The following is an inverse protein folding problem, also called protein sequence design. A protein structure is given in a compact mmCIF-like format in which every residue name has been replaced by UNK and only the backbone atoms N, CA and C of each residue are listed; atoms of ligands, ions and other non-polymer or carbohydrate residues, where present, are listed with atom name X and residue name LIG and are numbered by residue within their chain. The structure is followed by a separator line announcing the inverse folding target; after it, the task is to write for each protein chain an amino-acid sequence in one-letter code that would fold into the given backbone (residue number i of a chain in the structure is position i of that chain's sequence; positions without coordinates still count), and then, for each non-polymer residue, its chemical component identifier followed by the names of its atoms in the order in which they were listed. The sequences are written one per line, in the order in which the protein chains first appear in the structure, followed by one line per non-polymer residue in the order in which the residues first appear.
data_IF_882921511221
#
_entry.id   IF_882921511221
#
_cell.length_a   1.000
_cell.length_b   1.000
_cell.length_c   1.000
_cell.angle_alpha   90.00
_cell.angle_beta   90.00
_cell.angle_gamma   90.00
#
_symmetry.space_group_name_H-M   'P 1'
#
loop_
_entity.id
_entity.type
_entity.pdbx_description
1 polymer ?
#
# COMPACT_ATOMS: atom_id res chain seq x y z
N UNK A 1 6.72 -12.97 -26.59
CA UNK A 1 7.75 -12.74 -25.98
C UNK A 1 7.55 -11.64 -25.34
N UNK A 2 7.05 -11.67 -23.96
CA UNK A 2 6.64 -9.83 -23.05
C UNK A 2 8.41 -9.89 -22.20
N UNK A 3 8.88 -9.17 -22.01
CA UNK A 3 10.31 -8.83 -21.21
C UNK A 3 9.52 -8.41 -20.05
N UNK A 4 10.11 -9.34 -18.88
CA UNK A 4 9.83 -8.99 -17.62
C UNK A 4 9.70 -6.90 -17.18
N UNK A 5 8.94 -6.90 -16.71
CA UNK A 5 9.00 -4.81 -16.59
C UNK A 5 9.35 -5.08 -15.07
N UNK A 6 8.98 -6.31 -14.55
CA UNK A 6 9.30 -6.33 -13.03
C UNK A 6 10.89 -6.09 -12.83
N UNK A 7 11.78 -6.32 -13.47
CA UNK A 7 13.29 -6.13 -13.20
C UNK A 7 13.71 -4.79 -13.85
N UNK A 8 13.02 -3.99 -14.67
CA UNK A 8 12.98 -2.44 -15.01
C UNK A 8 12.77 -1.84 -13.97
N UNK A 9 11.87 -1.56 -12.50
CA UNK A 9 11.68 -1.12 -11.92
C UNK A 9 12.14 -0.75 -10.44
N UNK A 10 13.08 -1.97 -10.01
CA UNK A 10 14.12 -1.90 -9.11
C UNK A 10 15.24 -1.24 -9.33
N UNK A 11 15.09 -0.71 -11.12
CA UNK A 11 16.86 -0.10 -11.88
C UNK A 11 16.09 1.20 -10.98
N UNK A 12 15.12 1.39 -11.27
CA UNK A 12 14.95 3.19 -10.49
C UNK A 12 14.85 3.40 -9.01
N UNK A 13 15.43 2.92 -8.00
CA UNK A 13 16.18 2.52 -6.69
C UNK A 13 17.58 2.25 -6.79
N UNK A 14 18.69 3.30 -6.85
CA UNK A 14 19.86 2.98 -6.35
C UNK A 14 20.62 2.78 -5.05
N UNK A 15 21.84 1.87 -4.88
CA UNK A 15 21.99 1.58 -3.71
C UNK A 15 22.09 2.75 -2.74
N UNK A 16 23.16 3.55 -3.48
CA UNK A 16 23.35 5.09 -3.31
C UNK A 16 22.19 6.22 -2.65
N UNK A 17 20.76 6.03 -3.62
CA UNK A 17 19.21 6.70 -2.97
C UNK A 17 19.20 5.75 -1.57
N UNK A 18 18.85 4.94 -1.39
CA UNK A 18 18.33 4.25 -0.39
C UNK A 18 18.78 4.41 1.02
N UNK A 19 20.37 4.23 1.01
CA UNK A 19 21.45 4.71 1.73
C UNK A 19 21.47 6.30 1.97
N UNK A 20 21.29 7.36 1.19
CA UNK A 20 21.06 8.40 1.21
C UNK A 20 19.90 8.97 1.84
N UNK A 21 18.44 8.39 1.60
CA UNK A 21 17.33 8.39 2.34
C UNK A 21 17.17 7.91 3.47
N UNK A 22 17.71 7.05 4.01
CA UNK A 22 17.51 6.47 4.80
C UNK A 22 18.33 7.18 5.99
N UNK A 23 19.94 7.34 6.02
CA UNK A 23 20.88 8.65 6.46
C UNK A 23 19.74 9.70 6.63
N UNK A 24 19.26 10.63 5.80
CA UNK A 24 17.89 11.67 6.30
C UNK A 24 17.28 11.76 6.69
N UNK A 25 16.43 9.88 7.09
CA UNK A 25 15.59 9.85 8.02
C UNK A 25 15.60 9.40 9.14
N UNK A 26 17.29 9.23 9.31
CA UNK A 26 17.55 8.52 10.70
C UNK A 26 18.09 10.58 11.52
N UNK A 27 18.46 10.85 10.29
CA UNK A 27 19.23 12.66 10.77
C UNK A 27 18.42 13.41 11.16
N UNK A 28 16.94 13.34 10.57
CA UNK A 28 15.89 14.60 11.36
C UNK A 28 15.45 13.80 12.13
N UNK A 29 15.56 13.25 12.91
CA UNK A 29 15.03 12.61 14.68
C UNK A 29 16.33 13.44 15.38
N UNK A 30 17.29 14.00 14.72
CA UNK A 30 18.18 14.75 15.75
C UNK A 30 17.86 16.21 16.13
N UNK A 31 17.09 16.72 15.09
CA UNK A 31 16.37 18.33 15.18
C UNK A 31 14.65 17.82 15.09
N UNK A 32 13.85 17.28 16.36
CA UNK A 32 12.84 16.67 16.28
C UNK A 32 11.62 17.88 15.99
N UNK A 33 12.39 19.16 16.84
CA UNK A 33 11.67 20.59 16.20
C UNK A 33 11.13 21.10 15.19
N UNK A 34 12.15 20.64 14.07
CA UNK A 34 12.35 21.56 12.53
C UNK A 34 10.84 20.34 11.95
N UNK A 35 10.59 20.83 11.15
CA UNK A 35 9.15 20.30 10.20
C UNK A 35 9.80 19.50 9.54
N UNK A 36 10.66 19.20 8.92
CA UNK A 36 11.35 18.40 7.73
C UNK A 36 12.99 18.40 7.69
N UNK A 37 13.92 17.73 7.34
CA UNK A 37 15.10 18.30 7.00
C UNK A 37 14.89 18.06 5.30
N UNK A 38 15.68 18.61 4.57
CA UNK A 38 16.23 18.96 3.68
C UNK A 38 17.52 18.19 2.73
N UNK A 39 18.04 17.93 2.05
CA UNK A 39 19.10 17.40 1.29
C UNK A 39 19.59 17.08 -0.09
N UNK A 40 20.26 18.50 -0.58
CA UNK A 40 20.28 18.27 -2.16
C UNK A 40 21.45 17.46 -2.27
N UNK A 41 21.24 16.62 -3.19
CA UNK A 41 22.52 15.48 -3.88
C UNK A 41 22.52 15.86 -5.38
N UNK A 42 23.40 17.30 -5.17
CA UNK A 42 24.00 17.49 -6.99
C UNK A 42 25.03 16.70 -7.84
N UNK A 43 25.24 15.64 -7.30
CA UNK A 43 25.32 14.51 -7.67
C UNK A 43 24.75 13.92 -8.98
N UNK A 44 23.81 13.76 -8.81
CA UNK A 44 22.96 12.53 -9.50
C UNK A 44 22.31 13.40 -10.31
N UNK A 45 21.84 12.87 -11.50
CA UNK A 45 21.49 13.18 -12.95
C UNK A 45 20.10 12.84 -13.19
N UNK A 46 18.78 13.39 -13.10
CA UNK A 46 18.54 14.58 -12.50
C UNK A 46 19.41 14.94 -11.44
N UNK A 47 19.47 16.35 -10.63
CA UNK A 47 19.35 16.82 -9.30
C UNK A 47 18.28 16.41 -8.79
N UNK A 48 18.80 15.85 -7.47
CA UNK A 48 18.29 15.14 -6.36
C UNK A 48 17.96 16.26 -5.42
N UNK A 49 16.80 16.19 -4.92
CA UNK A 49 16.48 16.72 -3.33
C UNK A 49 15.54 15.70 -2.37
N UNK A 50 16.06 15.29 -1.44
CA UNK A 50 15.71 14.32 -0.22
C UNK A 50 15.06 15.39 1.02
N UNK A 51 13.55 14.67 0.69
CA UNK A 51 12.88 15.64 1.78
C UNK A 51 12.55 14.65 3.13
N UNK A 52 13.19 14.44 4.56
CA UNK A 52 12.76 13.91 5.34
C UNK A 52 11.79 14.40 6.36
N UNK A 53 10.53 13.58 7.07
CA UNK A 53 10.22 14.12 8.29
C UNK A 53 10.65 13.36 9.09
N UNK A 54 10.68 14.21 10.42
CA UNK A 54 10.95 13.45 11.98
C UNK A 54 9.78 12.45 12.00
N UNK A 55 10.11 10.92 12.78
CA UNK A 55 9.09 10.39 13.67
C UNK A 55 8.26 11.10 14.79
N UNK A 56 7.44 10.88 15.07
CA UNK A 56 6.67 11.22 16.80
C UNK A 56 6.05 10.16 17.55
N UNK A 57 6.31 9.33 18.49
CA UNK A 57 6.14 8.52 19.37
C UNK A 57 4.80 8.92 20.05
N UNK A 58 4.47 10.12 20.58
CA UNK A 58 4.08 10.33 21.09
C UNK A 58 2.05 9.71 20.65
N UNK A 59 1.71 9.14 21.96
CA UNK A 59 0.12 8.54 21.80
C UNK A 59 -0.62 9.05 20.65
N UNK A 60 -1.13 10.51 21.06
CA UNK A 60 -2.29 11.27 21.00
C UNK A 60 -1.79 11.73 19.20
N UNK A 61 -0.48 11.25 19.03
CA UNK A 61 -0.15 10.98 17.23
C UNK A 61 -0.07 10.12 16.68
N UNK A 62 -0.63 8.83 17.17
CA UNK A 62 -1.41 7.78 16.49
C UNK A 62 -2.64 7.50 16.53
N UNK A 63 -3.08 7.89 17.72
CA UNK A 63 -4.44 7.44 18.50
C UNK A 63 -5.95 8.21 18.36
N UNK A 64 -6.78 7.98 17.77
CA UNK A 64 -8.23 8.87 17.60
C UNK A 64 -9.06 8.21 18.45
N UNK A 65 -10.20 9.40 18.56
CA UNK A 65 -11.42 8.58 19.13
C UNK A 65 -12.28 7.51 18.57
N UNK A 66 -11.90 7.16 17.40
CA UNK A 66 -12.35 5.88 16.55
C UNK A 66 -11.66 5.11 16.91
N UNK A 67 -12.26 3.59 16.59
CA UNK A 67 -11.39 2.18 16.63
C UNK A 67 -10.05 1.76 16.61
N UNK A 68 -9.63 2.55 15.03
CA UNK A 68 -8.60 2.49 14.44
C UNK A 68 -7.50 3.57 14.33
N UNK A 69 -8.50 4.91 14.87
CA UNK A 69 -7.83 6.24 14.56
C UNK A 69 -8.13 6.71 12.84
N UNK A 70 -8.54 6.19 12.45
CA UNK A 70 -9.11 6.35 10.99
C UNK A 70 -10.05 7.62 10.70
N UNK A 71 -9.96 8.32 10.01
CA UNK A 71 -10.63 9.54 8.94
C UNK A 71 -10.50 9.43 7.63
N UNK A 72 -11.83 10.39 6.80
CA UNK A 72 -11.84 10.48 5.20
C UNK A 72 -10.42 11.43 4.84
N UNK A 73 -9.72 11.17 4.38
CA UNK A 73 -9.26 11.64 3.51
C UNK A 73 -9.88 13.21 2.80
N UNK A 74 -8.66 13.91 3.19
CA UNK A 74 -9.14 15.73 2.28
C UNK A 74 -9.17 15.30 0.65
N UNK A 75 -10.44 15.64 0.45
CA UNK A 75 -10.42 15.34 -1.43
C UNK A 75 -10.41 16.65 -2.26
N UNK A 76 -10.06 17.98 -0.79
CA UNK A 76 -9.52 19.40 -1.52
C UNK A 76 -8.32 19.21 -1.90
N UNK A 77 -7.11 18.29 -1.24
CA UNK A 77 -5.77 18.10 -1.26
C UNK A 77 -5.82 16.40 -2.08
N UNK A 78 -6.53 15.30 -2.12
CA UNK A 78 -6.46 14.73 -2.56
C UNK A 78 -7.23 13.80 -3.17
N UNK A 79 -7.96 14.67 -4.48
CA UNK A 79 -9.10 14.04 -5.48
C UNK A 79 -9.13 12.79 -5.95
N UNK A 80 -8.08 11.96 -6.09
CA UNK A 80 -7.83 11.42 -6.61
C UNK A 80 -8.15 9.62 -5.66
N UNK A 81 -7.50 10.34 -4.49
CA UNK A 81 -7.54 8.90 -2.98
C UNK A 81 -9.09 9.15 -2.40
N UNK A 82 -10.48 8.37 -3.51
CA UNK A 82 -11.71 7.57 -3.45
C UNK A 82 -11.69 6.80 -4.69
N UNK A 83 -12.43 6.24 -3.98
CA UNK A 83 -13.68 5.00 -4.78
C UNK A 83 -14.74 5.92 -6.28
N UNK A 84 -14.05 6.50 -7.16
CA UNK A 84 -15.18 6.84 -8.19
C UNK A 84 -16.03 6.82 -8.04
N UNK A 85 -16.71 5.45 -8.88
CA UNK A 85 -18.41 5.23 -9.12
C UNK A 85 -18.94 5.89 -7.89
N UNK A 86 -18.75 5.48 -6.48
CA UNK A 86 -19.53 5.79 -5.33
C UNK A 86 -18.98 6.96 -4.53
N UNK A 87 -17.79 7.76 -5.28
CA UNK A 87 -17.43 8.54 -4.55
C UNK A 87 -17.25 8.56 -3.13
N UNK A 88 -17.03 7.54 -2.81
CA UNK A 88 -16.36 7.51 -0.94
C UNK A 88 -14.90 8.01 -0.64
N UNK A 89 -14.30 8.81 0.20
CA UNK A 89 -13.13 9.13 0.41
C UNK A 89 -12.28 7.74 0.72
N UNK A 90 -11.16 7.78 0.61
CA UNK A 90 -10.35 6.41 1.44
C UNK A 90 -10.36 7.38 2.70
N UNK A 91 -9.85 6.33 3.90
CA UNK A 91 -9.65 6.20 5.13
C UNK A 91 -8.02 5.92 5.16
N UNK A 92 -7.84 7.32 5.94
CA UNK A 92 -6.36 7.17 6.32
C UNK A 92 -6.10 7.49 7.90
N UNK A 93 -5.37 7.81 8.47
CA UNK A 93 -5.06 7.92 9.97
C UNK A 93 -4.64 9.25 10.12
N UNK A 94 -6.11 9.96 11.20
CA UNK A 94 -6.35 10.54 11.30
C UNK A 94 -4.87 12.17 11.31
N UNK A 95 -4.16 11.45 12.25
CA UNK A 95 -3.14 12.05 12.79
C UNK A 95 -1.58 12.25 12.08
N UNK A 96 -1.63 11.13 10.99
CA UNK A 96 -0.59 11.34 10.08
C UNK A 96 -1.26 12.45 8.91
N UNK A 97 -2.35 12.42 8.63
CA UNK A 97 -3.23 13.47 7.70
C UNK A 97 -2.93 15.25 8.32
N UNK A 98 -3.45 14.94 9.62
CA UNK A 98 -3.05 16.51 10.74
C UNK A 98 -2.02 17.26 10.52
N UNK A 99 -1.11 16.21 11.13
CA UNK A 99 0.62 15.98 10.66
C UNK A 99 1.07 16.75 9.28
N UNK A 100 0.43 16.06 8.33
CA UNK A 100 1.04 16.42 6.73
C UNK A 100 0.10 17.72 6.82
N UNK A 101 -1.04 18.01 7.17
CA UNK A 101 -1.60 19.44 6.53
C UNK A 101 -1.54 20.33 7.28
N UNK A 102 -0.52 20.59 8.78
CA UNK A 102 0.07 21.20 9.43
C UNK A 102 1.14 21.56 8.56
N UNK A 103 2.04 20.44 8.19
CA UNK A 103 3.40 20.73 7.53
C UNK A 103 3.12 21.67 6.33
N UNK A 104 2.11 21.60 5.37
CA UNK A 104 1.73 22.44 4.63
C UNK A 104 1.23 23.56 4.83
N UNK A 105 0.63 23.87 5.58
CA UNK A 105 0.62 25.41 6.40
C UNK A 105 1.52 26.23 7.14
N UNK A 106 2.15 25.88 7.95
CA UNK A 106 2.92 25.91 9.05
C UNK A 106 4.44 26.00 7.94
N UNK A 107 4.88 25.77 7.22
CA UNK A 107 6.09 25.09 6.87
C UNK A 107 6.87 25.89 5.81
N UNK A 108 8.03 26.03 4.96
CA UNK A 108 8.43 26.07 3.50
C UNK A 108 7.71 24.81 2.89
N UNK A 109 7.40 23.73 3.07
CA UNK A 109 7.49 22.33 2.40
C UNK A 109 7.13 22.75 1.06
N UNK A 110 6.19 23.56 0.74
CA UNK A 110 5.30 24.10 -0.67
C UNK A 110 5.96 24.82 -1.27
N UNK A 111 6.63 25.38 -1.05
CA UNK A 111 7.55 26.26 -1.57
C UNK A 111 8.86 25.44 -1.83
N UNK A 112 9.38 24.70 -1.12
CA UNK A 112 10.45 23.90 -1.37
C UNK A 112 10.21 23.07 -2.72
N UNK A 113 8.95 22.18 -2.55
CA UNK A 113 8.57 21.64 -3.48
C UNK A 113 8.35 22.26 -4.90
N UNK A 114 7.59 23.46 -4.73
CA UNK A 114 7.81 24.09 -5.95
C UNK A 114 8.89 24.33 -6.71
N UNK A 115 10.44 25.29 -6.07
CA UNK A 115 11.20 25.08 -6.48
C UNK A 115 11.88 23.95 -6.92
N UNK A 116 11.62 22.91 -6.47
CA UNK A 116 11.79 21.45 -7.12
C UNK A 116 11.48 20.85 -8.42
N UNK A 117 10.01 21.35 -8.35
CA UNK A 117 9.76 20.67 -9.45
C UNK A 117 9.73 21.81 -10.90
N UNK A 118 9.90 23.15 -10.58
CA UNK A 118 10.04 24.15 -11.63
C UNK A 118 11.63 23.74 -11.98
N UNK A 119 12.72 23.20 -11.31
CA UNK A 119 14.65 22.95 -11.51
C UNK A 119 14.39 21.83 -12.46
N UNK A 120 12.84 21.05 -12.36
CA UNK A 120 12.68 19.39 -12.50
C UNK A 120 13.95 18.66 -12.53
N UNK A 121 14.09 18.43 -10.82
CA UNK A 121 14.85 17.65 -9.64
C UNK A 121 14.04 16.96 -9.38
N UNK A 122 14.51 15.39 -9.13
CA UNK A 122 14.11 14.31 -8.63
C UNK A 122 13.68 14.43 -7.28
N UNK A 123 12.39 14.50 -6.66
CA UNK A 123 12.06 14.65 -5.05
C UNK A 123 11.92 13.44 -4.75
N UNK A 124 12.84 13.15 -3.74
CA UNK A 124 12.37 11.87 -2.68
C UNK A 124 11.73 12.03 -1.93
N UNK A 125 11.05 11.74 -1.11
CA UNK A 125 10.23 12.32 0.44
C UNK A 125 10.56 10.59 0.96
N UNK A 126 10.91 11.05 2.18
CA UNK A 126 11.76 9.53 2.86
C UNK A 126 11.05 10.20 4.17
N UNK A 127 11.21 8.68 4.82
CA UNK A 127 10.48 8.78 6.22
C UNK A 127 10.82 7.73 7.45
N UNK A 128 11.14 7.78 8.24
CA UNK A 128 11.57 6.43 9.26
C UNK A 128 10.39 6.74 10.25
N UNK A 129 9.92 5.50 10.91
CA UNK A 129 8.46 5.15 11.53
C UNK A 129 7.26 6.01 11.44
N UNK A 130 6.84 7.24 12.16
CA UNK A 130 5.77 7.93 11.70
C UNK A 130 6.06 9.28 11.09
N UNK A 131 7.66 9.04 10.78
CA UNK A 131 7.51 10.50 9.27
C UNK A 131 7.34 9.48 7.71
N UNK A 132 7.23 7.92 8.33
CA UNK A 132 7.17 7.49 6.43
C UNK A 132 5.26 8.06 6.07
N UNK A 133 4.28 7.56 6.49
CA UNK A 133 3.46 8.00 6.40
C UNK A 133 3.00 9.41 5.79
N UNK A 134 3.83 10.69 6.56
CA UNK A 134 3.93 12.18 6.15
C UNK A 134 4.67 11.89 4.77
N UNK A 135 5.75 11.61 4.62
CA UNK A 135 6.01 11.29 3.34
C UNK A 135 5.55 10.82 1.90
N UNK A 136 4.53 9.91 2.72
CA UNK A 136 3.78 9.42 1.74
C UNK A 136 2.61 10.61 1.53
N UNK A 137 1.97 10.93 1.81
CA UNK A 137 1.07 11.82 1.85
C UNK A 137 1.79 13.12 0.79
N UNK A 138 2.62 13.65 1.47
CA UNK A 138 3.45 14.94 0.81
C UNK A 138 3.80 14.07 -1.19
N UNK A 139 4.13 12.97 -0.80
CA UNK A 139 4.27 12.08 -2.06
C UNK A 139 3.25 11.97 -3.22
N UNK A 140 2.02 12.07 -2.57
CA UNK A 140 0.90 11.37 -3.06
C UNK A 140 0.22 13.78 -3.32
N UNK A 141 0.17 14.47 -2.23
CA UNK A 141 -0.08 15.41 -2.45
C UNK A 141 0.86 16.59 -3.77
N UNK A 142 1.66 15.95 -3.95
CA UNK A 142 3.18 16.15 -5.12
C UNK A 142 2.10 15.86 -6.65
N UNK A 143 1.67 14.53 -6.42
CA UNK A 143 1.31 14.06 -7.55
C UNK A 143 0.04 14.62 -8.31
N UNK A 144 -0.85 14.50 -6.82
CA UNK A 144 -2.09 15.26 -7.67
C UNK A 144 -1.84 17.23 -8.17
N UNK A 145 -1.12 17.71 -7.12
CA UNK A 145 -1.04 19.08 -7.36
C UNK A 145 -0.09 19.38 -8.65
N UNK A 146 0.70 18.45 -9.30
CA UNK A 146 2.12 18.99 -10.41
C UNK A 146 1.84 17.47 -11.61
N UNK A 147 1.35 16.59 -11.49
CA UNK A 147 1.38 15.28 -12.02
C UNK A 147 0.20 15.10 -12.74
N UNK A 148 -0.39 15.96 -13.35
CA UNK A 148 -1.97 16.18 -14.11
C UNK A 148 -1.85 15.34 -15.06
N UNK A 149 -3.19 14.51 -15.84
CA UNK A 149 -3.10 13.80 -16.75
C UNK A 149 -2.38 14.81 -18.16
N UNK A 150 -2.51 15.90 -18.05
CA UNK A 150 -1.95 16.92 -19.18
C UNK A 150 -0.10 16.62 -19.27
N UNK A 151 0.20 16.59 -17.82
CA UNK A 151 1.77 16.68 -17.70
C UNK A 151 2.41 15.23 -18.02
N UNK A 152 1.82 14.67 -19.05
CA UNK A 152 2.91 13.61 -19.75
C UNK A 152 4.74 13.46 -19.61
N UNK A 153 5.01 14.61 -18.53
CA UNK A 153 6.54 14.61 -18.98
C UNK A 153 7.45 14.86 -17.50
N UNK A 154 6.31 14.93 -16.62
CA UNK A 154 7.00 15.36 -15.05
C UNK A 154 7.59 14.36 -14.47
N UNK A 155 8.61 14.84 -13.73
CA UNK A 155 9.64 14.03 -13.22
C UNK A 155 8.56 13.58 -11.36
N UNK A 156 7.96 12.19 -11.87
CA UNK A 156 7.46 11.85 -10.24
C UNK A 156 8.06 11.47 -9.49
N UNK A 157 7.63 12.49 -8.25
CA UNK A 157 8.21 12.29 -6.79
C UNK A 157 8.25 10.67 -6.31
N UNK A 158 9.48 10.53 -5.61
CA UNK A 158 9.73 8.64 -5.29
C UNK A 158 9.50 9.24 -3.46
N UNK A 159 8.91 8.04 -3.14
CA UNK A 159 8.35 7.67 -2.22
C UNK A 159 9.40 6.94 -0.85
N UNK A 160 10.66 6.98 -0.36
CA UNK A 160 11.18 5.89 0.59
C UNK A 160 10.49 5.69 2.26
N UNK A 161 10.39 4.76 2.47
CA UNK A 161 10.27 4.85 3.47
C UNK A 161 10.59 3.93 4.41
N UNK A 162 11.15 3.66 5.91
CA UNK A 162 11.92 3.00 6.97
C UNK A 162 11.02 2.41 8.00
N UNK A 163 10.54 0.92 7.98
CA UNK A 163 9.62 0.69 9.19
C UNK A 163 8.66 1.37 9.16
N UNK A 164 7.63 2.40 8.57
CA UNK A 164 6.70 2.95 8.65
C UNK A 164 5.23 2.49 8.99
N UNK A 165 4.38 2.69 9.29
CA UNK A 165 3.25 2.41 9.91
C UNK A 165 2.10 2.47 8.15
N UNK A 166 1.14 0.93 8.62
CA UNK A 166 0.18 1.75 7.56
C UNK A 166 -0.55 2.90 7.62
N UNK A 167 -1.06 3.39 6.26
CA UNK A 167 -1.40 4.81 6.08
C UNK A 167 -2.95 5.02 5.87
N UNK A 168 -2.74 3.89 5.08
CA UNK A 168 -5.02 4.29 4.66
C UNK A 168 -5.38 2.68 4.41
N UNK A 169 -6.67 2.66 4.13
CA UNK A 169 -7.64 1.15 3.85
C UNK A 169 -6.96 0.95 1.99
N UNK A 170 -8.22 0.19 1.91
CA UNK A 170 -8.07 -0.57 0.60
C UNK A 170 -8.78 0.50 -0.19
N UNK A 171 -9.52 1.47 0.31
CA UNK A 171 -9.70 2.61 -1.38
C UNK A 171 -8.58 3.24 -1.26
N UNK A 172 -7.35 3.61 -0.87
CA UNK A 172 -6.34 4.35 -0.84
C UNK A 172 -5.18 3.35 -1.25
N UNK A 173 -5.18 2.20 -1.60
CA UNK A 173 -4.35 0.77 -2.01
C UNK A 173 -4.75 0.83 -3.18
N UNK A 174 -5.99 1.19 -3.70
CA UNK A 174 -7.23 0.69 -4.71
C UNK A 174 -6.65 1.87 -5.65
N UNK A 175 -6.86 3.25 -4.86
CA UNK A 175 -6.74 4.61 -6.06
C UNK A 175 -5.41 5.06 -6.37
N UNK A 176 -4.50 4.99 -5.83
CA UNK A 176 -3.43 4.47 -6.17
C UNK A 176 -2.85 3.59 -7.28
N UNK A 177 -2.94 2.24 -7.31
CA UNK A 177 -2.97 1.05 -8.40
C UNK A 177 -4.02 1.99 -9.36
N UNK A 178 -4.93 2.50 -9.51
CA UNK A 178 -5.69 3.16 -10.50
C UNK A 178 -5.25 4.28 -11.22
N UNK A 179 -4.47 4.95 -10.46
CA UNK A 179 -3.81 6.06 -11.09
C UNK A 179 -2.26 6.04 -11.46
N UNK A 180 -1.93 4.52 -11.38
CA UNK A 180 -0.37 4.02 -11.72
C UNK A 180 0.48 4.92 -10.82
N UNK A 181 0.55 5.36 -9.69
CA UNK A 181 0.86 5.69 -9.10
C UNK A 181 1.61 4.76 -7.35
N UNK A 182 0.62 3.92 -7.37
CA UNK A 182 2.05 2.75 -6.48
C UNK A 182 3.76 2.37 -6.57
N UNK A 183 3.65 2.12 -8.23
CA UNK A 183 5.58 2.07 -8.52
C UNK A 183 6.49 2.93 -7.96
N UNK A 184 6.02 4.39 -7.62
CA UNK A 184 6.70 5.66 -6.89
C UNK A 184 7.12 5.47 -5.35
N UNK A 185 6.28 4.05 -4.83
CA UNK A 185 6.32 4.01 -3.24
C UNK A 185 7.34 2.69 -2.82
N UNK A 186 8.03 2.67 -2.37
CA UNK A 186 9.01 1.77 -1.63
C UNK A 186 9.06 2.11 -0.34
N UNK A 187 8.81 0.66 0.62
CA UNK A 187 8.71 0.48 1.99
C UNK A 187 9.37 -0.58 2.68
N UNK A 188 10.60 -0.48 3.38
CA UNK A 188 11.34 -1.08 3.35
C UNK A 188 11.01 -1.13 5.15
N UNK A 189 10.97 -2.89 5.31
CA UNK A 189 10.45 -3.44 6.65
C UNK A 189 11.52 -4.89 6.87
N UNK A 190 12.11 -4.39 7.64
CA UNK A 190 12.94 -5.56 8.59
C UNK A 190 11.84 -6.66 8.82
N UNK A 191 12.24 -7.82 9.00
CA UNK A 191 11.28 -9.16 9.05
C UNK A 191 10.48 -9.14 10.42
N UNK A 192 11.08 -8.12 11.49
CA UNK A 192 10.24 -8.47 12.63
C UNK A 192 9.94 -7.27 13.22
N UNK A 193 10.05 -6.39 12.38
CA UNK A 193 9.86 -5.34 13.15
C UNK A 193 8.39 -4.71 13.28
N UNK A 194 7.45 -5.17 14.76
CA UNK A 194 6.89 -4.37 14.98
C UNK A 194 5.81 -2.91 14.18
N UNK A 195 6.86 -1.52 14.13
CA UNK A 195 5.53 -1.04 13.94
C UNK A 195 4.88 -0.92 12.33
N UNK A 196 5.54 -1.64 11.64
CA UNK A 196 4.46 -1.49 10.37
C UNK A 196 2.90 -2.25 10.14
N UNK A 197 3.07 -2.97 11.93
CA UNK A 197 1.89 -3.97 12.30
C UNK A 197 0.90 -3.05 13.24
N UNK A 198 1.25 -2.17 13.68
CA UNK A 198 0.70 -1.65 14.91
C UNK A 198 -0.48 -1.07 14.81
N UNK A 199 -1.01 -0.64 13.31
CA UNK A 199 -2.08 -0.13 12.76
C UNK A 199 -3.27 -1.27 12.69
N UNK A 200 -2.85 -2.75 12.64
CA UNK A 200 -3.48 -3.53 12.10
C UNK A 200 -4.58 -3.87 13.50
N UNK A 201 -3.76 -3.57 14.93
CA UNK A 201 -4.87 -3.68 16.18
C UNK A 201 -5.24 -2.66 16.12
N UNK A 202 -6.85 -2.56 16.97
CA UNK A 202 -7.27 -1.31 17.85
C UNK A 202 -6.16 -0.35 18.72
N UNK A 203 -6.29 1.00 18.56
CA UNK A 203 -5.09 1.65 18.88
C UNK A 203 -5.59 1.71 20.69
N UNK A 204 -6.51 1.25 20.76
CA UNK A 204 -7.59 1.26 22.84
C UNK A 204 -7.22 0.20 23.20
N UNK A 205 -6.72 -1.20 22.63
CA UNK A 205 -6.46 -2.06 23.42
C UNK A 205 -4.55 -2.30 24.06
N UNK A 206 -3.92 -0.92 22.99
CA UNK A 206 -2.64 -0.77 22.99
C UNK A 206 -2.58 0.29 24.36
N UNK A 207 -3.43 0.87 24.63
CA UNK A 207 -2.86 2.07 25.43
C UNK A 207 -1.63 2.51 26.73
N UNK A 208 -1.70 1.41 27.36
CA UNK A 208 -0.47 0.75 28.40
C UNK A 208 0.79 0.51 27.90
N UNK A 209 0.76 -0.67 26.66
CA UNK A 209 1.88 -0.94 25.80
C UNK A 209 2.57 0.12 25.17
N UNK A 210 1.72 0.61 24.52
CA UNK A 210 2.48 1.69 23.52
C UNK A 210 2.95 2.66 24.16
N UNK A 211 2.91 2.95 25.12
CA UNK A 211 3.04 4.24 26.02
C UNK A 211 4.88 4.16 26.17
N UNK A 212 4.79 2.44 26.82
CA UNK A 212 6.32 1.88 26.66
C UNK A 212 7.08 2.17 25.56
N UNK A 213 6.31 1.35 24.10
CA UNK A 213 7.05 1.96 22.74
C UNK A 213 7.83 3.15 22.89
N UNK A 214 6.29 4.08 23.09
CA UNK A 214 6.70 5.22 22.87
C UNK A 214 7.85 5.64 23.19
N UNK A 215 8.25 5.56 24.29
CA UNK A 215 9.56 6.15 24.68
C UNK A 215 10.57 5.74 23.93
N UNK A 216 11.30 4.70 23.37
CA UNK A 216 11.61 4.16 22.14
C UNK A 216 11.54 4.39 20.57
N UNK A 217 10.41 5.15 20.28
CA UNK A 217 10.32 5.26 18.97
C UNK A 217 9.97 6.88 18.76
N UNK A 218 9.45 7.65 19.70
CA UNK A 218 9.89 9.00 20.16
C UNK A 218 11.45 9.48 20.07
N UNK A 219 11.62 10.77 19.09
CA UNK A 219 12.75 11.39 18.76
C UNK A 219 13.01 12.37 19.71
N UNK A 220 11.96 12.81 20.50
CA UNK A 220 11.62 13.42 21.33
C UNK A 220 11.91 13.28 22.88
N UNK A 221 11.83 11.95 23.11
CA UNK A 221 12.28 11.02 24.57
C UNK A 221 14.25 10.91 24.23
N UNK A 222 14.57 10.36 25.47
CA UNK A 222 15.87 10.53 25.80
C UNK A 222 16.26 9.41 25.42
N UNK A 223 15.36 8.19 25.78
CA UNK A 223 15.36 6.80 25.37
C UNK A 223 15.00 6.46 24.05
N UNK A 224 15.22 7.37 22.75
CA UNK A 224 14.79 6.99 22.21
C UNK A 224 15.98 6.09 21.13
N UNK A 225 15.84 5.35 20.27
CA UNK A 225 16.34 4.29 19.19
C UNK A 225 17.50 3.87 20.53
N UNK A 226 17.25 3.64 21.70
CA UNK A 226 18.34 2.89 22.68
C UNK A 226 17.85 1.71 22.61
N UNK A 227 18.99 0.61 22.42
CA UNK A 227 18.79 -0.78 22.62
C UNK A 227 18.79 -1.21 24.21
N UNK A 228 19.49 -0.03 25.44
CA UNK A 228 19.53 -0.17 26.64
C UNK A 228 17.69 0.39 27.20
N UNK A 229 17.79 1.05 26.09
CA UNK A 229 15.82 1.32 26.96
C UNK A 229 14.91 -0.31 26.53
N UNK A 230 15.14 -0.83 26.11
CA UNK A 230 14.64 -1.47 25.56
C UNK A 230 14.32 -2.94 26.73
N UNK A 231 15.38 -2.79 27.50
CA UNK A 231 15.47 -3.91 28.86
C UNK A 231 14.77 -3.46 29.44
N UNK A 232 14.33 -2.47 29.64
CA UNK A 232 13.57 -1.51 30.40
C UNK A 232 11.74 -1.64 30.03
N UNK A 233 11.53 -2.03 29.50
CA UNK A 233 10.04 -1.94 29.18
C UNK A 233 9.43 -3.20 29.08
N UNK A 234 8.67 -3.49 30.45
CA UNK A 234 8.07 -4.12 31.41
C UNK A 234 7.06 -5.07 30.16
N UNK A 235 7.61 -6.46 29.88
CA UNK A 235 6.91 -7.62 29.12
C UNK A 235 6.57 -6.76 27.42
N UNK A 236 7.42 -6.56 26.63
CA UNK A 236 7.26 -6.16 25.40
C UNK A 236 6.54 -7.29 25.08
N UNK A 237 6.30 -8.71 24.99
CA UNK A 237 5.81 -9.90 24.85
C UNK A 237 3.83 -9.21 25.01
N UNK A 238 3.91 -8.41 25.41
CA UNK A 238 2.17 -8.00 25.74
C UNK A 238 1.72 -7.48 24.79
N UNK A 239 2.81 -6.15 24.60
CA UNK A 239 2.46 -5.42 23.08
C UNK A 239 2.34 -6.23 22.14
N UNK A 240 3.74 -6.81 21.93
CA UNK A 240 3.57 -7.52 20.52
C UNK A 240 2.10 -8.90 20.39
N UNK A 241 1.78 -9.64 20.92
CA UNK A 241 0.91 -10.53 21.51
C UNK A 241 -0.45 -9.49 20.96
N UNK A 242 -0.28 -8.50 21.76
CA UNK A 242 -1.98 -7.71 21.32
C UNK A 242 -1.84 -7.40 19.62
N UNK A 243 -0.85 -6.77 19.26
CA UNK A 243 -0.54 -6.45 17.71
C UNK A 243 -0.96 -7.50 17.16
N UNK A 244 -0.09 -8.68 16.74
CA UNK A 244 0.19 -9.80 16.36
C UNK A 244 -1.15 -10.39 16.18
N UNK A 245 -2.08 -10.56 17.59
CA UNK A 245 -3.45 -11.23 17.64
C UNK A 245 -4.38 -10.80 16.43
N UNK A 246 -4.22 -9.76 16.77
CA UNK A 246 -5.35 -8.84 16.03
C UNK A 246 -4.83 -8.91 14.25
N UNK A 247 -3.42 -8.84 14.08
CA UNK A 247 -3.37 -8.98 12.96
C UNK A 247 -3.37 -10.44 12.28
N UNK A 248 -3.09 -10.96 12.96
CA UNK A 248 -3.43 -12.89 12.68
C UNK A 248 -4.94 -12.86 12.45
N UNK A 249 -6.14 -12.02 13.33
CA UNK A 249 -7.58 -11.80 13.01
C UNK A 249 -7.60 -11.22 11.66
N UNK A 250 -6.97 -9.69 11.10
CA UNK A 250 -7.19 -9.01 10.17
C UNK A 250 -6.70 -10.33 8.84
N UNK A 251 -5.55 -10.85 9.09
CA UNK A 251 -4.73 -11.34 8.11
C UNK A 251 -6.08 -12.68 7.55
N UNK A 252 -6.20 -13.59 8.48
CA UNK A 252 -7.14 -14.43 8.26
C UNK A 252 -8.32 -14.23 7.90
N UNK A 253 -9.42 -13.08 8.48
CA UNK A 253 -10.30 -12.62 7.69
C UNK A 253 -9.87 -12.21 6.27
N UNK A 254 -8.85 -11.84 5.44
CA UNK A 254 -8.69 -11.42 4.36
C UNK A 254 -8.40 -12.92 3.78
N UNK A 255 -7.75 -13.28 3.91
CA UNK A 255 -7.67 -15.26 3.26
C UNK A 255 -9.00 -15.49 3.16
N UNK A 256 -9.46 -15.52 4.19
CA UNK A 256 -10.83 -16.43 4.17
C UNK A 256 -11.88 -15.56 2.40
N UNK A 257 -11.84 -14.56 2.44
CA UNK A 257 -11.84 -13.50 1.11
C UNK A 257 -11.24 -14.23 -0.21
N UNK A 258 -10.32 -13.96 -0.03
CA UNK A 258 -9.28 -14.50 -0.97
C UNK A 258 -9.07 -15.76 -1.74
N UNK A 259 -9.94 -16.40 -0.98
CA UNK A 259 -10.17 -17.80 -1.39
C UNK A 259 -11.44 -18.31 -1.51
N UNK A 260 -12.55 -16.97 -1.64
CA UNK A 260 -13.81 -17.36 -1.94
C UNK A 260 -14.97 -17.39 -0.77
N UNK A 261 -14.57 -17.35 0.28
CA UNK A 261 -15.73 -18.40 1.31
C UNK A 261 -16.78 -17.25 1.36
N UNK A 262 -17.87 -17.86 1.01
CA UNK A 262 -19.08 -16.60 0.87
C UNK A 262 -19.57 -17.25 2.29
N UNK A 263 -19.65 -17.57 3.44
CA UNK A 263 -19.94 -17.71 4.55
C UNK A 263 -20.40 -16.44 5.09
N UNK A 264 -21.63 -16.49 5.43
CA UNK A 264 -22.64 -15.17 6.03
C UNK A 264 -22.01 -14.88 7.35
N UNK A 265 -21.57 -16.08 7.98
CA UNK A 265 -21.10 -16.18 9.25
C UNK A 265 -20.13 -15.36 9.53
N UNK A 266 -18.87 -14.99 8.19
CA UNK A 266 -17.67 -14.11 8.66
C UNK A 266 -18.30 -12.76 8.71
N UNK A 267 -18.95 -12.40 7.72
CA UNK A 267 -19.46 -11.37 7.52
C UNK A 267 -20.21 -10.72 9.36
N UNK A 268 -21.43 -11.61 9.72
CA UNK A 268 -21.57 -11.59 10.92
C UNK A 268 -20.58 -11.14 11.89
N UNK A 269 -19.53 -12.34 11.83
CA UNK A 269 -18.13 -12.04 13.22
C UNK A 269 -17.68 -10.74 12.93
N UNK A 270 -17.34 -10.38 11.72
CA UNK A 270 -17.00 -9.04 11.43
C UNK A 270 -17.94 -7.61 12.36
N UNK A 271 -18.89 -7.79 12.61
CA UNK A 271 -19.81 -6.84 13.17
C UNK A 271 -19.78 -7.26 14.59
N UNK A 272 -18.89 -7.73 15.06
CA UNK A 272 -18.52 -7.78 16.74
C UNK A 272 -17.06 -8.07 16.70
N UNK A 273 -16.34 -8.31 16.31
CA UNK A 273 -14.78 -8.49 16.01
C UNK A 273 -14.60 -7.47 15.25
N UNK A 274 -14.15 -5.81 15.22
CA UNK A 274 -13.66 -4.74 14.94
C UNK A 274 -12.04 -5.25 14.08
N UNK A 275 -12.37 -4.96 12.94
CA UNK A 275 -10.90 -5.46 11.89
C UNK A 275 -10.35 -4.38 11.39
N UNK A 276 -9.04 -3.93 11.92
CA UNK A 276 -8.43 -2.54 11.04
C UNK A 276 -8.83 -2.45 9.91
N UNK A 277 -8.98 -1.44 9.44
CA UNK A 277 -9.21 -1.22 7.48
C UNK A 277 -8.00 -0.68 7.08
N UNK A 278 -6.63 -0.33 8.15
CA UNK A 278 -5.45 -0.35 7.26
C UNK A 278 -4.96 -1.29 6.45
N UNK A 279 -4.77 -0.79 5.09
CA UNK A 279 -3.82 -2.04 4.12
C UNK A 279 -2.37 -1.98 3.21
N UNK A 280 -1.57 -2.63 3.12
CA UNK A 280 -0.49 -2.19 2.29
C UNK A 280 -0.52 -1.25 0.72
N UNK A 281 0.36 -0.87 0.89
CA UNK A 281 0.35 -0.42 -0.92
C UNK A 281 1.70 0.49 -1.26
N UNK A 282 2.11 0.23 -2.51
CA UNK A 282 2.91 0.59 -2.97
C UNK A 282 3.89 -0.99 -2.83
N UNK A 283 5.40 -0.70 -3.41
CA UNK A 283 6.36 -1.45 -3.12
C UNK A 283 6.80 -1.86 -1.76
N UNK A 284 6.69 -3.08 -1.19
CA UNK A 284 7.43 -3.43 0.01
C UNK A 284 8.61 -4.39 -0.14
N UNK A 285 9.53 -4.07 0.36
CA UNK A 285 10.94 -4.64 1.03
C UNK A 285 11.02 -5.35 2.15
N UNK A 286 10.56 -6.44 1.98
CA UNK A 286 11.24 -7.29 3.51
C UNK A 286 12.59 -7.89 3.09
N UNK A 287 13.06 -7.32 4.56
CA UNK A 287 14.66 -7.36 4.36
C UNK A 287 14.80 -8.48 6.16
N UNK A 288 15.74 -9.65 5.30
CA UNK A 288 15.90 -10.74 6.55
C UNK A 288 17.34 -10.16 7.00
N UNK A 289 17.52 -10.94 8.08
CA UNK A 289 19.21 -10.71 8.75
C UNK A 289 19.31 -12.13 8.94
N UNK A 290 19.11 -12.63 8.16
CA UNK A 290 19.99 -14.85 8.23
C UNK A 290 21.15 -14.81 7.89
N UNK A 291 22.30 -15.07 8.39
CA UNK A 291 23.71 -15.05 7.67
C UNK A 291 24.39 -13.54 7.88
N UNK A 292 25.42 -13.84 6.69
CA UNK A 292 26.40 -12.84 6.34
C UNK A 292 26.03 -11.72 5.19
N UNK A 293 24.52 -12.35 4.81
CA UNK A 293 24.53 -11.56 3.36
C UNK A 293 22.78 -11.51 3.45
N UNK A 294 21.94 -10.73 4.48
CA UNK A 294 20.61 -11.03 4.47
C UNK A 294 20.05 -10.13 2.92
N UNK A 295 18.78 -10.76 2.70
CA UNK A 295 17.68 -11.05 1.33
C UNK A 295 16.84 -9.63 1.58
N UNK A 296 16.83 -9.05 0.34
CA UNK A 296 15.21 -8.20 -0.34
C UNK A 296 14.26 -8.38 -0.82
N UNK A 297 13.41 -9.02 0.14
CA UNK A 297 12.47 -9.86 -1.27
C UNK A 297 11.38 -8.46 -1.20
N UNK A 298 11.17 -8.50 -2.94
CA UNK A 298 10.12 -7.60 -3.38
C UNK A 298 8.57 -7.51 -3.43
N UNK A 299 7.49 -7.39 -3.26
CA UNK A 299 6.17 -7.27 -3.38
C UNK A 299 5.60 -6.27 -3.60
N UNK A 300 4.99 -6.55 -4.47
CA UNK A 300 3.62 -5.83 -4.96
C UNK A 300 1.80 -5.95 -4.60
N UNK A 301 1.87 -7.00 -4.65
CA UNK A 301 0.80 -7.06 -4.41
C UNK A 301 0.05 -6.88 -2.71
N UNK A 302 -0.98 -6.08 -2.87
CA UNK A 302 -0.87 -5.68 -1.46
C UNK A 302 -1.57 -6.50 -0.24
N UNK A 303 -2.73 -7.19 -0.51
CA UNK A 303 -2.95 -8.47 -0.02
C UNK A 303 -2.13 -9.98 -0.18
N UNK A 304 -0.96 -10.38 -0.62
CA UNK A 304 0.24 -11.11 0.01
C UNK A 304 0.94 -10.32 0.51
N UNK A 305 1.33 -8.98 0.37
CA UNK A 305 1.93 -8.11 1.53
C UNK A 305 1.53 -8.10 3.05
N UNK A 306 -0.07 -8.01 2.71
CA UNK A 306 -0.84 -8.17 4.38
C UNK A 306 -0.93 -8.95 4.80
N UNK A 307 -0.67 -10.56 3.72
CA UNK A 307 -0.31 -11.58 4.83
C UNK A 307 1.11 -12.24 5.32
N UNK A 308 2.45 -11.91 4.59
CA UNK A 308 3.71 -11.74 4.63
C UNK A 308 3.59 -10.82 6.20
N UNK A 309 2.73 -9.40 6.22
CA UNK A 309 2.95 -8.95 7.40
C UNK A 309 2.48 -9.46 9.02
N UNK A 310 1.83 -10.58 9.08
CA UNK A 310 1.81 -11.73 9.55
C UNK A 310 2.67 -12.64 9.99
N UNK A 311 2.71 -13.54 8.40
CA UNK A 311 3.03 -14.71 8.90
C UNK A 311 5.02 -14.47 8.79
N UNK A 312 5.54 -13.56 8.50
CA UNK A 312 6.94 -13.73 8.44
C UNK A 312 7.74 -12.69 9.91
N UNK A 313 6.57 -12.61 10.97
CA UNK A 313 6.46 -12.07 12.10
C UNK A 313 5.72 -13.26 13.04
N UNK A 314 5.81 -14.18 12.97
CA UNK A 314 5.42 -15.14 13.70
C UNK A 314 6.48 -15.57 14.33
N UNK A 315 6.15 -16.84 15.62
CA UNK A 315 6.62 -17.43 16.55
C UNK A 315 6.69 -19.04 16.03
N UNK A 316 7.80 -19.24 15.99
CA UNK A 316 8.18 -20.67 15.41
C UNK A 316 7.83 -21.69 16.80
N UNK A 317 7.95 -21.44 18.35
CA UNK A 317 7.36 -21.65 19.54
C UNK A 317 7.10 -21.04 20.61
N UNK A 318 6.71 -21.43 21.43
CA UNK A 318 6.04 -20.47 22.75
C UNK A 318 7.40 -20.08 23.48
N UNK A 319 8.31 -20.49 23.47
CA UNK A 319 9.91 -20.29 24.11
C UNK A 319 10.06 -19.29 23.80
N UNK A 320 10.26 -18.99 22.31
CA UNK A 320 10.90 -17.88 21.46
C UNK A 320 9.81 -16.41 21.57
N UNK A 321 8.92 -16.39 22.74
CA UNK A 321 7.88 -15.57 22.80
C UNK A 321 8.91 -14.20 23.41
N UNK A 322 9.65 -14.38 24.15
CA UNK A 322 10.52 -12.87 24.85
C UNK A 322 11.41 -12.85 23.43
N UNK A 323 12.15 -13.67 23.46
CA UNK A 323 12.88 -13.32 21.91
C UNK A 323 12.49 -12.46 21.16
N UNK A 324 11.65 -12.72 20.17
CA UNK A 324 10.76 -12.61 18.79
C UNK A 324 10.23 -10.71 19.24
N UNK A 325 9.59 -10.73 20.58
CA UNK A 325 8.97 -9.49 20.80
C UNK A 325 10.33 -8.83 21.00
N UNK A 326 11.07 -8.84 21.75
CA UNK A 326 12.70 -7.88 22.29
C UNK A 326 13.12 -7.68 20.38
N UNK A 327 13.42 -8.30 19.78
CA UNK A 327 13.71 -8.18 18.50
C UNK A 327 12.72 -7.60 17.58
N UNK A 328 11.57 -7.87 17.38
CA UNK A 328 10.41 -6.94 16.90
C UNK A 328 10.53 -5.26 17.39
N UNK A 329 10.79 -4.58 18.52
CA UNK A 329 11.36 -3.66 18.91
C UNK A 329 12.53 -2.99 18.15
N UNK A 330 13.78 -4.11 18.69
CA UNK A 330 15.04 -3.99 18.30
C UNK A 330 15.41 -3.47 16.86
N UNK A 331 14.78 -4.34 15.69
CA UNK A 331 14.58 -3.92 14.23
C UNK A 331 14.25 -2.28 14.06
N UNK A 332 13.13 -2.35 14.99
CA UNK A 332 12.76 -0.89 14.54
C UNK A 332 13.96 0.38 14.88
N UNK A 333 14.72 -0.03 15.62
CA UNK A 333 15.72 1.01 16.25
C UNK A 333 17.14 0.83 15.19
N UNK A 334 16.96 -0.45 14.36
CA UNK A 334 18.70 -1.34 13.97
C UNK A 334 18.17 -0.76 12.59
N UNK A 335 17.23 0.00 11.81
CA UNK A 335 17.23 0.14 10.63
C UNK A 335 18.92 0.58 10.03
N UNK A 336 19.25 1.31 10.56
CA UNK A 336 20.56 1.96 9.96
C UNK A 336 22.13 0.96 10.06
N UNK A 337 21.66 -0.17 10.97
CA UNK A 337 22.82 -1.01 10.78
C UNK A 337 22.27 -2.57 10.05
N UNK A 338 20.98 -2.95 10.02
CA UNK A 338 20.45 -4.30 9.33
C UNK A 338 20.68 -3.88 7.88
N UNK A 339 19.93 -3.21 7.35
CA UNK A 339 19.39 -2.71 6.28
C UNK A 339 21.01 -2.08 5.42
N UNK A 340 21.97 -0.95 6.02
CA UNK A 340 23.34 -1.04 5.15
C UNK A 340 24.19 -2.07 5.05
N UNK A 341 23.90 -3.15 5.54
CA UNK A 341 24.64 -4.27 5.36
C UNK A 341 23.75 -5.48 4.08
N UNK A 342 22.81 -4.92 3.83
CA UNK A 342 21.84 -5.81 2.98
C UNK A 342 21.98 -5.18 1.52
N UNK A 343 22.59 -3.84 1.47
CA UNK A 343 22.22 -2.68 -0.06
C UNK A 343 23.30 -3.00 -0.98
N UNK A 344 23.09 -4.35 -1.08
CA UNK A 344 23.97 -5.26 -2.23
C UNK A 344 23.30 -5.32 -3.21
N UNK A 345 23.45 -4.95 -4.67
CA UNK A 345 22.40 -5.48 -5.80
C UNK A 345 22.11 -6.95 -5.92
N UNK A 346 22.57 -7.90 -5.47
CA UNK A 346 22.73 -9.12 -5.26
C UNK A 346 22.00 -9.72 -4.51
N UNK A 347 21.53 -9.24 -3.84
CA UNK A 347 20.43 -9.54 -2.63
C UNK A 347 19.14 -9.50 -2.72
N UNK A 348 18.43 -8.98 -4.02
CA UNK A 348 17.17 -8.46 -4.29
C UNK A 348 16.49 -9.48 -4.95
N UNK A 349 15.16 -10.33 -4.40
CA UNK A 349 14.65 -11.61 -4.59
C UNK A 349 13.47 -10.92 -4.76
N UNK A 350 13.04 -10.61 -6.22
CA UNK A 350 11.60 -10.22 -6.78
C UNK A 350 10.82 -11.30 -6.80
N UNK A 351 9.57 -10.68 -6.12
CA UNK A 351 8.42 -12.06 -5.91
C UNK A 351 7.12 -11.53 -7.29
N UNK A 352 7.55 -11.81 -8.33
CA UNK A 352 6.56 -11.32 -9.68
C UNK A 352 5.73 -12.51 -10.54
N UNK A 353 6.01 -12.99 -9.82
CA UNK A 353 4.86 -15.17 -10.13
C UNK A 353 4.88 -15.66 -8.92
N UNK A 354 3.46 -14.80 -8.13
CA UNK A 354 3.02 -15.15 -7.40
C UNK A 354 2.40 -16.59 -7.02
N UNK A 355 1.62 -17.10 -8.04
CA UNK A 355 0.95 -17.86 -8.34
C UNK A 355 2.06 -19.45 -8.69
N UNK A 356 3.34 -18.99 -9.02
CA UNK A 356 4.44 -19.99 -9.38
C UNK A 356 5.18 -20.49 -7.66
N UNK A 357 4.82 -19.50 -6.59
CA UNK A 357 5.66 -19.88 -5.36
C UNK A 357 5.63 -21.06 -4.77
N UNK A 358 7.09 -21.87 -4.60
CA UNK A 358 7.01 -23.77 -4.60
C UNK A 358 5.78 -23.13 -2.57
N UNK A 359 5.72 -24.63 -2.90
CA UNK A 359 4.82 -24.94 -1.47
C UNK A 359 5.62 -25.62 -0.48
N UNK A 360 6.77 -26.30 -1.02
CA UNK A 360 7.18 -27.39 0.01
C UNK A 360 9.03 -26.97 -0.34
N UNK A 361 9.76 -26.92 0.73
CA UNK A 361 11.19 -26.98 0.67
C UNK A 361 11.91 -27.89 -0.07
N UNK A 362 11.92 -28.93 -0.78
CA UNK A 362 12.60 -29.60 -2.07
C UNK A 362 12.49 -28.62 -3.31
N UNK A 363 13.23 -28.19 -3.62
CA UNK A 363 13.54 -27.62 -5.01
C UNK A 363 15.28 -28.21 -5.37
N UNK A 364 14.70 -28.66 -6.88
CA UNK A 364 16.00 -28.66 -7.52
C UNK A 364 17.13 -27.41 -7.64
N UNK A 365 18.39 -27.61 -7.03
CA UNK A 365 19.20 -26.58 -6.69
C UNK A 365 19.67 -25.69 -8.22
N UNK A 366 19.61 -24.40 -8.49
CA UNK A 366 20.24 -23.92 -9.41
C UNK A 366 19.22 -23.17 -10.50
N UNK A 367 17.57 -22.72 -9.81
CA UNK A 367 17.01 -22.40 -10.42
C UNK A 367 16.06 -21.35 -9.77
N UNK A 368 15.99 -20.42 -10.64
CA UNK A 368 15.11 -18.51 -9.57
C UNK A 368 14.03 -19.27 -8.63
N UNK A 369 13.35 -20.22 -8.91
CA UNK A 369 12.65 -21.13 -8.08
C UNK A 369 13.74 -21.58 -6.28
N UNK A 370 14.56 -21.84 -6.87
CA UNK A 370 15.16 -22.16 -5.59
C UNK A 370 15.68 -21.11 -4.61
N UNK A 371 15.91 -19.65 -5.30
CA UNK A 371 16.63 -18.90 -4.87
C UNK A 371 15.29 -18.40 -4.00
N UNK A 372 13.67 -17.95 -4.38
CA UNK A 372 12.72 -18.05 -4.31
C UNK A 372 12.39 -18.89 -2.80
N UNK A 373 12.36 -20.22 -2.68
CA UNK A 373 12.33 -20.75 -1.90
C UNK A 373 13.04 -20.68 -0.66
N UNK A 374 14.55 -20.56 -0.67
CA UNK A 374 15.47 -19.74 0.41
C UNK A 374 15.06 -18.36 0.76
N UNK A 375 14.04 -17.48 -0.01
CA UNK A 375 14.21 -15.84 0.53
C UNK A 375 12.64 -16.28 1.28
N UNK A 376 11.94 -17.19 0.68
CA UNK A 376 10.49 -17.15 1.57
C UNK A 376 10.64 -18.46 3.18
N UNK A 377 11.60 -19.08 3.04
CA UNK A 377 12.22 -19.73 4.06
C UNK A 377 13.10 -18.77 5.17
N UNK A 378 13.71 -17.98 4.54
CA UNK A 378 14.68 -16.78 5.46
C UNK A 378 13.30 -15.99 6.12
N UNK A 379 12.80 -15.99 5.38
CA UNK A 379 11.25 -15.26 5.91
C UNK A 379 10.03 -15.97 7.11
N UNK A 380 10.64 -17.11 7.20
CA UNK A 380 9.77 -18.22 7.86
C UNK A 380 8.71 -17.89 7.75
N UNK A 381 8.43 -17.95 6.53
CA UNK A 381 6.57 -18.44 5.40
C UNK A 381 6.63 -19.63 5.31
N UNK A 382 5.45 -20.20 6.88
CA UNK A 382 4.88 -21.38 6.62
C UNK A 382 4.28 -21.88 5.08
N UNK A 383 3.92 -23.30 5.10
CA UNK A 383 2.97 -23.83 3.59
C UNK A 383 1.57 -23.11 3.95
N UNK A 384 1.29 -22.76 4.89
CA UNK A 384 -0.03 -22.08 5.07
C UNK A 384 0.23 -20.42 5.02
N UNK A 385 1.32 -19.87 4.77
CA UNK A 385 1.46 -18.77 4.56
C UNK A 385 2.00 -18.25 3.04
N UNK A 386 2.73 -19.27 2.21
CA UNK A 386 2.33 -19.41 0.92
C UNK A 386 1.29 -19.95 0.44
N UNK A 387 0.20 -20.48 0.38
CA UNK A 387 -1.00 -20.54 0.19
C UNK A 387 -1.75 -19.68 -0.07
N UNK A 388 -1.76 -18.68 1.03
CA UNK A 388 -2.43 -17.71 1.36
C UNK A 388 -1.96 -16.73 0.14
N UNK A 389 -0.59 -16.30 0.22
CA UNK A 389 0.10 -15.79 -1.20
C UNK A 389 -0.28 -16.29 -2.41
N UNK A 390 -0.38 -17.25 -2.67
CA UNK A 390 -0.76 -17.98 -3.93
C UNK A 390 -2.44 -17.60 -4.12
N UNK A 391 -3.10 -17.55 -3.20
CA UNK A 391 -4.67 -17.18 -3.23
C UNK A 391 -4.84 -16.13 -3.31
N UNK A 392 -4.03 -14.64 -2.94
CA UNK A 392 -3.89 -13.57 -3.39
C UNK A 392 -3.44 -13.28 -4.87
N UNK A 393 -2.72 -13.74 -5.53
CA UNK A 393 -2.37 -14.31 -6.74
C UNK A 393 -3.29 -14.78 -7.45
N UNK A 394 -4.45 -15.66 -7.45
CA UNK A 394 -4.98 -16.22 -8.08
C UNK A 394 -6.48 -15.46 -7.78
N UNK A 395 -6.72 -14.17 -6.89
CA UNK A 395 -7.34 -13.57 -6.90
C UNK A 395 -7.35 -12.31 -7.99
N UNK A 396 -6.31 -11.69 -8.15
CA UNK A 396 -5.56 -10.72 -9.11
C UNK A 396 -5.21 -11.56 -10.24
N UNK A 397 -5.39 -12.57 -10.70
CA UNK A 397 -5.38 -13.17 -12.11
C UNK A 397 -6.82 -12.86 -12.43
N UNK A 398 -7.69 -13.44 -11.37
CA UNK A 398 -9.17 -13.78 -11.93
C UNK A 398 -9.80 -12.03 -12.13
N UNK A 399 -9.38 -11.46 -11.51
CA UNK A 399 -9.85 -10.23 -11.96
C UNK A 399 -9.43 -9.56 -13.20
N UNK A 400 -7.82 -9.98 -13.35
CA UNK A 400 -7.73 -9.73 -15.03
C UNK A 400 -8.49 -10.55 -16.35
N UNK A 401 -8.57 -11.71 -15.76
CA UNK A 401 -9.76 -12.48 -16.72
C UNK A 401 -11.06 -11.82 -16.92
N UNK A 402 -11.71 -11.27 -15.83
CA UNK A 402 -12.77 -10.70 -15.77
C UNK A 402 -12.53 -9.29 -17.37
N UNK A 403 -11.60 -8.42 -16.70
CA UNK A 403 -11.48 -7.62 -17.50
C UNK A 403 -11.62 -7.95 -18.90
N UNK A 404 -10.90 -8.98 -19.18
CA UNK A 404 -10.16 -9.36 -20.38
C UNK A 404 -12.02 -10.03 -20.63
N UNK A 405 -12.96 -10.54 -20.38
CA UNK A 405 -14.03 -10.81 -20.88
C UNK A 405 -14.65 -10.00 -21.33
N UNK A 406 -14.95 -8.41 -20.06
CA UNK A 406 -15.82 -7.29 -20.73
C UNK A 406 -15.03 -6.98 -21.86
N UNK A 407 -13.73 -6.77 -22.39
CA UNK A 407 -13.26 -6.17 -23.03
C UNK A 407 -13.81 -6.81 -24.42
N UNK A 408 -13.61 -8.12 -23.91
CA UNK A 408 -14.21 -8.87 -25.02
C UNK A 408 -15.90 -8.69 -25.78
N UNK A 409 -16.48 -7.98 -24.78
CA UNK A 409 -18.17 -7.20 -24.38
C UNK A 409 -17.73 -6.09 -25.68
N UNK A 410 -16.80 -5.33 -25.86
CA UNK A 410 -16.31 -3.88 -26.47
C UNK A 410 -17.41 -4.13 -27.31
N UNK A 411 -16.60 -4.65 -28.77
CA UNK A 411 -17.26 -4.71 -29.87
C UNK A 411 -18.58 -4.66 -30.11
N UNK A 412 -19.05 -5.62 -29.31
CA UNK A 412 -20.77 -5.82 -29.50
C UNK A 412 -21.41 -4.69 -28.88
N UNK A 413 -20.96 -4.24 -27.81
CA UNK A 413 -21.39 -2.80 -27.45
C UNK A 413 -21.48 -2.16 -28.17
N UNK A 414 -20.26 -1.20 -29.04
CA UNK A 414 -19.92 -0.15 -30.19
C UNK A 414 -21.15 -0.50 -31.14
N UNK A 415 -21.60 -2.13 -31.85
CA UNK A 415 -22.42 -2.26 -32.39
C UNK A 415 -23.59 -2.14 -32.66
N UNK A 416 -24.09 -2.32 -30.89
CA UNK A 416 -25.63 -1.76 -30.49
C UNK A 416 -25.50 -0.53 -29.84
N UNK A 417 -24.63 0.09 -29.68
CA UNK A 417 -25.14 1.78 -29.91
C UNK A 417 -24.61 2.44 -31.04
N UNK A 418 -23.85 2.25 -32.23
CA UNK A 418 -23.87 2.32 -33.58
C UNK A 418 -25.32 2.15 -34.10
N UNK A 419 -26.03 1.33 -33.62
CA UNK A 419 -28.03 1.25 -34.01
C UNK A 419 -28.33 2.38 -33.52
N UNK A 420 -28.01 2.35 -32.11
CA UNK A 420 -29.35 3.66 -31.22
C UNK A 420 -28.79 4.91 -31.78
N UNK A 421 -27.09 4.85 -32.70
CA UNK A 421 -27.10 6.11 -33.02
C UNK A 421 -27.72 6.31 -34.46
N UNK A 422 -27.80 5.27 -35.65
CA UNK A 422 -28.74 5.49 -36.35
C UNK A 422 -30.23 5.78 -36.03
N UNK A 423 -30.90 5.24 -35.22
CA UNK A 423 -32.10 5.66 -35.06
C UNK A 423 -32.61 6.34 -34.15
N UNK A 424 -31.51 7.43 -33.87
CA UNK A 424 -31.48 8.42 -32.97
C UNK A 424 -31.36 9.67 -34.38
N UNK A 425 -31.24 9.51 -34.95
CA UNK A 425 -30.92 9.90 -36.19
C UNK A 425 -31.76 10.00 -37.12
N UNK A 426 -32.36 8.75 -37.81
CA UNK A 426 -33.44 8.39 -38.86
C UNK A 426 -34.90 9.09 -37.88
N UNK A 427 -34.90 9.09 -36.30
CA UNK A 427 -36.08 10.08 -35.91
C UNK A 427 -36.00 11.33 -35.47
N UNK A 428 -34.45 11.86 -35.72
CA UNK A 428 -34.36 13.37 -36.10
C UNK A 428 -34.83 14.09 -36.74
N UNK A 429 -35.26 13.30 -38.22
CA UNK A 429 -35.55 14.01 -39.28
C UNK A 429 -36.84 13.74 -38.87
N UNK A 430 -37.75 13.42 -38.37
CA UNK A 430 -39.31 13.03 -38.13
C UNK A 430 -39.46 14.06 -37.02
N UNK A 431 -40.74 14.74 -36.92
CA UNK A 431 -41.40 15.88 -36.31
C UNK A 431 -41.56 15.42 -35.17
N UNK A 432 -41.38 13.89 -34.99
CA UNK A 432 -41.50 13.35 -33.34
C UNK A 432 -40.19 12.55 -33.13
N UNK A 433 -39.03 13.16 -31.97
CA UNK A 433 -37.86 12.78 -31.83
C UNK A 433 -37.73 11.57 -31.06
N UNK A 434 -36.82 11.14 -31.54
CA UNK A 434 -36.19 10.05 -30.95
C UNK A 434 -36.57 9.41 -29.56
N UNK A 435 -36.81 10.34 -28.73
CA UNK A 435 -37.34 10.35 -27.41
C UNK A 435 -38.98 9.79 -26.97
N UNK A 436 -39.73 10.88 -27.51
CA UNK A 436 -41.21 10.55 -27.91
C UNK A 436 -41.45 9.20 -28.67
N UNK A 437 -40.66 8.98 -29.51
CA UNK A 437 -41.06 7.69 -30.52
C UNK A 437 -40.62 6.31 -30.18
N UNK A 438 -39.61 6.62 -29.07
CA UNK A 438 -39.18 5.59 -28.18
C UNK A 438 -40.65 5.10 -27.14
N UNK A 439 -40.87 6.50 -26.63
CA UNK A 439 -41.73 6.04 -25.60
C UNK A 439 -43.51 5.51 -26.21
N UNK A 440 -43.69 5.97 -27.43
CA UNK A 440 -44.81 5.69 -28.02
C UNK A 440 -44.71 4.02 -28.44
N UNK A 441 -43.86 3.57 -28.63
CA UNK A 441 -43.22 2.47 -29.47
C UNK A 441 -44.47 2.16 -30.47
N UNK A 442 -44.34 2.85 -31.72
CA UNK A 442 -45.52 2.42 -32.45
C UNK A 442 -44.99 2.29 -33.81
N UNK A 443 -43.78 1.80 -34.08
CA UNK A 443 -43.03 1.29 -35.21
C UNK A 443 -41.94 0.40 -34.54
N UNK A 444 -41.96 -0.86 -35.59
CA UNK A 444 -41.40 -1.88 -35.15
C UNK A 444 -39.44 -1.73 -35.08
N UNK A 445 -39.19 -0.29 -35.76
CA UNK A 445 -37.72 0.44 -35.36
C UNK A 445 -37.77 0.93 -33.72
N UNK A 446 -38.57 1.29 -33.00
CA UNK A 446 -38.69 1.33 -31.60
C UNK A 446 -39.17 0.39 -30.98
N UNK A 447 -39.23 -0.83 -31.32
CA UNK A 447 -39.10 -1.96 -30.10
C UNK A 447 -37.91 -2.39 -30.87
N UNK A 448 -37.58 -2.33 -32.27
CA UNK A 448 -35.90 -2.61 -32.27
C UNK A 448 -34.74 -2.03 -30.64
N UNK A 449 -34.84 -0.83 -31.28
CA UNK A 449 -34.04 0.07 -29.72
C UNK A 449 -34.54 -0.53 -28.64
N UNK A 450 -35.83 -0.53 -28.34
CA UNK A 450 -35.75 -1.03 -26.67
C UNK A 450 -34.93 -2.52 -26.29
N UNK A 451 -34.78 -3.45 -27.50
CA UNK A 451 -33.83 -4.46 -27.85
C UNK A 451 -32.28 -4.19 -27.51
N UNK A 452 -32.17 -3.45 -28.41
CA UNK A 452 -30.87 -2.92 -28.40
C UNK A 452 -30.21 -2.16 -26.58
N UNK A 453 -31.20 -1.29 -26.09
CA UNK A 453 -31.24 -0.76 -25.03
C UNK A 453 -30.94 -1.80 -23.44
N UNK A 454 -31.62 -2.89 -23.70
CA UNK A 454 -31.96 -3.98 -23.21
C UNK A 454 -30.60 -4.87 -23.12
N UNK A 455 -30.05 -4.95 -24.24
CA UNK A 455 -28.85 -5.95 -24.38
C UNK A 455 -27.47 -5.36 -23.54
N UNK A 456 -27.56 -3.70 -24.00
CA UNK A 456 -26.61 -2.86 -23.28
C UNK A 456 -26.56 -2.66 -22.24
N UNK A 457 -27.77 -2.42 -21.66
CA UNK A 457 -28.39 -2.65 -19.89
C UNK A 457 -27.42 -3.51 -19.25
N UNK A 458 -27.55 -4.92 -19.89
CA UNK A 458 -27.33 -6.28 -19.23
C UNK A 458 -25.61 -6.16 -19.15
N UNK A 459 -25.25 -5.93 -20.20
CA UNK A 459 -23.63 -5.75 -20.19
C UNK A 459 -23.20 -4.64 -19.30
N UNK A 460 -24.02 -3.48 -18.89
CA UNK A 460 -23.65 -2.41 -18.25
C UNK A 460 -23.78 -3.28 -16.26
N UNK A 461 -24.61 -3.71 -16.54
CA UNK A 461 -25.43 -4.51 -15.20
C UNK A 461 -23.86 -4.97 -14.54
N UNK A 462 -23.50 -6.16 -15.48
CA UNK A 462 -22.92 -6.83 -15.39
C UNK A 462 -21.44 -6.12 -14.81
N UNK A 463 -21.13 -5.50 -15.35
CA UNK A 463 -19.61 -4.62 -15.45
C UNK A 463 -19.72 -3.56 -14.14
N UNK A 464 -21.28 -3.50 -13.48
CA UNK A 464 -20.99 -2.58 -12.70
C UNK A 464 -21.20 -3.38 -11.12
N UNK A 465 -22.25 -4.95 -11.53
CA UNK A 465 -21.51 -5.61 -10.40
C UNK A 465 -20.74 -6.17 -10.04
N UNK A 466 -19.98 -6.43 -11.11
CA UNK A 466 -18.01 -6.53 -11.12
C UNK A 466 -17.03 -5.49 -10.30
N UNK A 467 -18.00 -4.36 -10.10
CA UNK A 467 -17.13 -3.00 -10.00
C UNK A 467 -17.38 -3.39 -8.40
N UNK A 468 -18.28 -3.55 -8.13
CA UNK A 468 -18.76 -3.11 -6.72
C UNK A 468 -18.51 -4.40 -6.06
N UNK A 469 -18.28 -5.35 -6.42
CA UNK A 469 -17.52 -6.80 -5.65
C UNK A 469 -16.07 -6.80 -6.06
N UNK A 470 -15.74 -5.92 -6.72
CA UNK A 470 -13.76 -5.18 -6.45
C UNK A 470 -13.19 -6.77 -7.15
N UNK A 471 -14.27 -6.87 -8.74
CA UNK A 471 -13.58 -8.32 -9.22
C UNK A 471 -12.77 -8.21 -10.96
N UNK A 472 -12.57 -6.73 -10.38
CA UNK A 472 -11.99 -6.09 -11.49
C UNK A 472 -10.35 -4.98 -11.78
#
# INVERSE_FOLDING_TARGET
MAASKGGSEIMKLSADRIEKSLAASLKVHKTPEKPYLLEKNSRSNPKEVIISFPASGAFKDWFSKTTFGETEIDLKLFPSLRSIGNNIPALVNKFFLQRFQELLEKSSLKTEVDDAMNKKKQIVFAGHSSGGPVAILATLWTMEHYLTPKSRGGIHPLCITFGSPLVGNHIFSHATRRENWSEYFFQFVLRYDIVPRILLAPLSSLDQGFEAVSEIIDPKNRSFMSESSLKRIASPSVFYFEVMSNAATVTRHAACKLMGTTEATLETLANFVPLSPYRPFGTYIFSTTSGNEGKQIVMKNPDAILQVMFFSAQLSSEEETAQVSFESLRQHLTYGIELQKNLGLQNFVLLDQLEKIPLSEHTTPGSDIATINIALNDLGLSTRARLCIQAAAALEERKRINEKSIEGKKKFMEEKMNALASYRETRGHQKKGYYDAFKDQLDAQDFHANVWRLELAGVWDEIIEKLLNDEL
#
